data_IF_917110091301
#
_entry.id   IF_917110091301
#
_cell.length_a   1.000
_cell.length_b   1.000
_cell.length_c   1.000
_cell.angle_alpha   90.00
_cell.angle_beta   90.00
_cell.angle_gamma   90.00
#
_symmetry.space_group_name_H-M   'P 1'
#
loop_
_entity.id
_entity.type
_entity.pdbx_description
1 polymer ?
#
# COMPACT_ATOMS: atom_id res chain seq x y z
N UNK A 1 2.69 -50.20 39.82
CA UNK A 1 3.32 -49.03 39.98
C UNK A 1 4.84 -49.30 39.36
N UNK A 2 5.36 -48.47 37.73
CA UNK A 2 6.35 -48.35 37.23
C UNK A 2 6.63 -47.14 37.64
N UNK A 3 8.12 -47.07 37.88
CA UNK A 3 9.15 -46.27 37.59
C UNK A 3 9.19 -45.45 36.14
N UNK A 4 9.20 -44.48 36.19
CA UNK A 4 10.73 -43.56 35.80
C UNK A 4 10.20 -42.32 35.83
N UNK A 5 11.46 -41.41 35.53
CA UNK A 5 11.74 -39.97 36.35
C UNK A 5 12.03 -38.76 35.15
N UNK A 6 11.52 -37.56 35.73
CA UNK A 6 12.51 -36.38 35.03
C UNK A 6 11.16 -35.29 35.87
N UNK A 7 11.64 -34.01 36.81
CA UNK A 7 12.73 -33.81 37.33
C UNK A 7 13.52 -32.93 35.97
N UNK A 8 13.64 -31.38 36.32
CA UNK A 8 14.52 -30.43 35.81
C UNK A 8 14.04 -29.09 35.15
N UNK A 9 14.01 -27.88 35.42
CA UNK A 9 13.74 -26.81 35.58
C UNK A 9 14.88 -26.19 34.50
N UNK A 10 13.89 -24.92 33.95
CA UNK A 10 15.19 -23.89 33.54
C UNK A 10 16.21 -24.07 32.50
N UNK A 11 15.81 -23.17 31.00
CA UNK A 11 16.95 -21.94 31.25
C UNK A 11 16.29 -21.30 29.66
N UNK A 12 16.66 -19.69 29.45
CA UNK A 12 16.07 -18.53 28.44
C UNK A 12 17.73 -18.94 27.41
N UNK A 13 17.28 -18.16 26.38
CA UNK A 13 18.34 -17.67 25.43
C UNK A 13 18.80 -18.14 24.16
N UNK A 14 18.37 -17.52 23.42
CA UNK A 14 19.58 -16.92 21.79
C UNK A 14 19.21 -17.77 20.83
N UNK A 15 18.49 -17.78 19.83
CA UNK A 15 19.41 -18.10 18.44
C UNK A 15 18.84 -16.76 17.32
N UNK A 16 19.19 -15.29 17.74
CA UNK A 16 18.91 -14.63 16.58
C UNK A 16 19.85 -14.88 14.88
N UNK A 17 19.54 -14.50 13.98
CA UNK A 17 20.57 -14.23 12.68
C UNK A 17 20.52 -15.42 11.71
N UNK A 18 20.35 -15.77 10.30
CA UNK A 18 20.84 -15.54 9.65
C UNK A 18 19.10 -15.89 8.36
N UNK A 19 18.95 -14.60 7.80
CA UNK A 19 19.03 -14.35 6.71
C UNK A 19 18.70 -15.23 5.27
N UNK A 20 17.47 -14.86 4.64
CA UNK A 20 17.17 -14.50 3.00
C UNK A 20 17.38 -15.72 2.49
N UNK A 21 16.36 -16.24 1.81
CA UNK A 21 15.89 -16.27 0.55
C UNK A 21 14.06 -16.72 0.18
N UNK A 22 12.98 -16.10 0.15
CA UNK A 22 12.69 -15.64 -1.14
C UNK A 22 11.40 -16.70 -1.78
N UNK A 23 10.75 -15.64 -2.45
CA UNK A 23 8.93 -16.16 -3.37
C UNK A 23 8.10 -16.07 -2.45
N UNK A 24 7.89 -14.75 -2.84
CA UNK A 24 6.01 -14.35 -3.17
C UNK A 24 5.33 -14.91 -2.87
N UNK A 25 4.30 -14.54 -2.45
CA UNK A 25 2.64 -13.91 -2.94
C UNK A 25 2.34 -12.98 -1.83
N UNK A 26 2.33 -12.20 -2.16
CA UNK A 26 1.11 -10.59 -2.49
C UNK A 26 -0.07 -10.70 -1.10
N UNK A 27 -0.12 -10.67 -0.10
CA UNK A 27 -1.22 -10.77 0.65
C UNK A 27 -0.37 -9.63 1.80
N UNK A 28 -0.73 -8.72 1.72
CA UNK A 28 -0.21 -7.55 2.87
C UNK A 28 -1.94 -6.99 3.12
N UNK A 29 -2.18 -7.81 4.06
CA UNK A 29 -3.61 -7.80 4.76
C UNK A 29 -3.63 -6.26 5.13
N UNK A 30 -4.85 -5.96 4.65
CA UNK A 30 -5.06 -4.57 4.77
C UNK A 30 -6.39 -4.94 6.14
N UNK A 31 -5.94 -4.24 6.88
CA UNK A 31 -6.55 -4.86 8.13
C UNK A 31 -8.38 -4.26 7.55
N UNK A 32 -9.17 -4.77 7.82
CA UNK A 32 -10.97 -4.01 7.69
C UNK A 32 -10.98 -4.22 8.77
N UNK A 33 -10.62 -3.23 9.25
CA UNK A 33 -11.30 -2.29 10.85
C UNK A 33 -10.74 -1.32 11.32
N UNK A 34 -11.19 -0.02 10.42
CA UNK A 34 -11.83 1.13 11.55
C UNK A 34 -11.87 1.99 10.41
N UNK A 35 -13.08 2.41 9.87
CA UNK A 35 -13.65 3.07 9.47
C UNK A 35 -13.58 4.53 10.50
N UNK A 36 -12.48 4.98 10.81
CA UNK A 36 -12.37 6.25 11.23
C UNK A 36 -12.25 6.94 9.83
N UNK A 37 -12.68 8.12 9.63
CA UNK A 37 -12.45 8.83 8.47
C UNK A 37 -11.11 9.08 7.93
N UNK A 38 -10.70 8.51 7.06
CA UNK A 38 -8.95 8.24 7.13
C UNK A 38 -9.08 9.15 5.87
N UNK A 39 -8.23 10.42 6.02
CA UNK A 39 -7.77 10.98 5.01
C UNK A 39 -7.27 9.96 3.96
N UNK A 40 -7.82 10.72 2.39
CA UNK A 40 -7.19 9.44 1.20
C UNK A 40 -6.11 11.02 0.81
N UNK A 41 -5.21 10.64 -0.21
CA UNK A 41 -4.49 11.11 -0.82
C UNK A 41 -4.73 10.97 -2.45
N UNK A 42 -4.51 11.69 -3.25
CA UNK A 42 -4.12 11.43 -4.91
C UNK A 42 -2.90 11.70 -4.81
N UNK A 43 -2.13 10.79 -5.45
CA UNK A 43 -0.20 10.55 -5.59
C UNK A 43 0.14 10.34 -6.78
N UNK A 44 -1.26 10.58 -7.54
CA UNK A 44 -0.53 10.47 -9.30
C UNK A 44 -0.40 11.89 -9.53
N UNK A 45 0.05 11.94 -11.39
CA UNK A 45 0.41 13.10 -12.27
C UNK A 45 -1.09 14.07 -12.07
N UNK A 46 -0.77 15.38 -12.27
CA UNK A 46 -1.86 16.31 -12.78
C UNK A 46 -2.89 16.20 -13.87
N UNK A 47 -3.84 15.21 -13.91
CA UNK A 47 -4.68 14.99 -14.95
C UNK A 47 -5.05 16.28 -15.96
N UNK A 48 -5.28 15.61 -17.19
CA UNK A 48 -5.06 16.94 -18.12
C UNK A 48 -6.94 17.17 -18.30
N UNK A 49 -6.96 18.78 -18.23
CA UNK A 49 -8.09 19.78 -18.11
C UNK A 49 -8.37 19.83 -16.71
N UNK A 50 -7.31 20.22 -15.60
CA UNK A 50 -7.41 20.38 -14.26
C UNK A 50 -8.37 19.61 -13.89
N UNK A 51 -8.62 18.56 -14.04
CA UNK A 51 -10.48 17.21 -12.98
C UNK A 51 -9.27 16.95 -11.82
N UNK A 52 -8.17 16.22 -11.97
CA UNK A 52 -7.25 16.10 -10.59
C UNK A 52 -5.93 16.87 -10.45
N UNK A 53 -5.85 17.08 -9.49
CA UNK A 53 -4.43 17.97 -9.36
C UNK A 53 -3.44 16.45 -8.30
N UNK A 54 -2.10 16.65 -8.32
CA UNK A 54 -1.49 15.88 -7.85
C UNK A 54 -1.34 16.09 -6.70
N UNK A 55 -1.20 15.17 -5.67
CA UNK A 55 -1.34 15.55 -4.00
C UNK A 55 -2.41 16.05 -3.53
N UNK A 56 -3.82 15.96 -4.03
CA UNK A 56 -5.19 16.48 -3.49
C UNK A 56 -5.30 15.63 -2.57
N UNK A 57 -5.78 16.25 -1.21
CA UNK A 57 -6.39 15.42 0.03
C UNK A 57 -7.91 15.21 -0.06
N UNK A 58 -8.77 13.91 -0.07
CA UNK A 58 -9.79 13.70 0.52
C UNK A 58 -10.17 13.80 2.20
N UNK A 59 -10.82 14.66 2.87
CA UNK A 59 -10.76 14.52 4.28
C UNK A 59 -12.20 13.44 4.34
N UNK A 60 -13.35 13.56 3.71
CA UNK A 60 -14.06 13.49 3.62
C UNK A 60 -14.71 12.28 2.94
N UNK A 61 -13.61 11.41 2.31
CA UNK A 61 -13.74 10.36 1.23
C UNK A 61 -13.61 10.92 -0.53
N UNK A 62 -13.72 10.43 -1.36
CA UNK A 62 -13.58 10.55 -2.77
C UNK A 62 -14.78 11.62 -3.29
N UNK A 63 -14.22 12.85 -3.40
CA UNK A 63 -16.08 13.03 -4.50
C UNK A 63 -16.66 12.60 -5.04
N UNK A 64 -18.09 12.79 -5.27
CA UNK A 64 -18.52 12.09 -6.12
C UNK A 64 -18.58 12.74 -7.66
N UNK A 65 -18.57 14.03 -7.78
CA UNK A 65 -17.71 14.27 -9.11
C UNK A 65 -16.75 13.86 -10.00
N UNK A 66 -15.82 13.02 -8.93
CA UNK A 66 -14.64 12.19 -9.65
C UNK A 66 -14.96 10.76 -9.99
N UNK A 67 -16.32 10.35 -9.68
CA UNK A 67 -16.72 8.93 -10.23
C UNK A 67 -16.94 8.80 -11.52
N UNK A 68 -17.28 9.69 -12.17
CA UNK A 68 -17.30 9.37 -13.71
C UNK A 68 -15.98 9.34 -14.29
N UNK A 69 -14.67 9.83 -13.68
CA UNK A 69 -13.57 9.77 -14.01
C UNK A 69 -12.76 8.41 -13.42
N UNK A 70 -13.23 8.38 -12.19
CA UNK A 70 -12.83 6.78 -11.99
C UNK A 70 -13.04 5.93 -12.97
N UNK A 71 -14.24 6.38 -12.76
CA UNK A 71 -15.20 4.76 -14.44
C UNK A 71 -14.00 4.66 -15.31
N UNK A 72 -13.48 6.19 -15.89
CA UNK A 72 -13.43 6.28 -17.26
C UNK A 72 -11.74 6.04 -17.25
N UNK A 73 -11.02 6.06 -16.00
CA UNK A 73 -9.48 5.53 -15.55
C UNK A 73 -9.42 5.07 -14.20
N UNK A 74 -9.49 3.62 -14.48
CA UNK A 74 -9.57 2.70 -13.00
C UNK A 74 -8.06 3.27 -12.97
N UNK A 75 -7.26 3.40 -13.40
CA UNK A 75 -5.51 3.87 -13.13
C UNK A 75 -5.36 5.12 -11.65
N UNK A 76 -6.36 6.07 -11.71
CA UNK A 76 -6.38 7.01 -10.87
C UNK A 76 -6.96 6.56 -9.70
N UNK A 77 -7.38 5.42 -9.72
CA UNK A 77 -7.65 4.79 -7.77
C UNK A 77 -7.01 4.40 -7.61
N UNK A 78 -5.86 3.21 -7.96
CA UNK A 78 -4.59 3.22 -7.86
C UNK A 78 -3.96 3.79 -7.21
N UNK A 79 -4.13 4.99 -7.49
CA UNK A 79 -3.25 6.08 -6.63
C UNK A 79 -3.66 7.07 -5.75
N UNK A 80 -5.20 6.43 -5.20
CA UNK A 80 -5.74 7.09 -4.17
C UNK A 80 -5.39 6.02 -3.14
N UNK A 81 -4.94 6.78 -1.87
CA UNK A 81 -3.89 6.06 -1.29
C UNK A 81 -4.10 6.50 0.54
N UNK A 82 -4.89 5.94 1.73
CA UNK A 82 -4.27 6.82 2.72
C UNK A 82 -3.67 8.02 2.70
N UNK A 83 -3.58 8.75 3.55
CA UNK A 83 -2.39 9.83 3.72
C UNK A 83 -1.20 9.00 4.95
N UNK A 84 -1.10 8.24 5.55
CA UNK A 84 -0.91 7.63 6.00
C UNK A 84 0.38 5.94 5.92
N UNK A 85 -0.09 6.34 3.93
CA UNK A 85 0.72 5.25 3.74
C UNK A 85 1.58 6.18 2.40
N UNK A 86 1.37 7.41 2.31
CA UNK A 86 1.44 8.47 1.67
C UNK A 86 3.23 8.31 1.31
N UNK A 87 4.24 8.10 2.09
CA UNK A 87 5.23 7.96 2.13
C UNK A 87 6.11 7.14 1.05
N UNK A 88 5.18 5.85 1.76
CA UNK A 88 5.58 4.68 1.23
C UNK A 88 5.31 4.12 -0.18
N UNK A 89 4.13 4.76 -0.53
CA UNK A 89 3.57 4.63 -2.03
C UNK A 89 4.18 5.92 -2.54
N UNK A 90 4.58 6.59 -2.36
CA UNK A 90 6.10 7.98 -3.21
C UNK A 90 6.91 7.41 -3.75
N UNK A 91 7.72 6.37 -2.44
CA UNK A 91 8.82 5.99 -2.52
C UNK A 91 9.00 4.71 -4.06
N UNK A 92 7.65 3.93 -4.10
CA UNK A 92 7.33 3.03 -4.85
C UNK A 92 7.28 3.45 -6.16
N UNK A 93 6.10 4.59 -6.54
CA UNK A 93 6.47 5.49 -7.65
C UNK A 93 7.00 6.16 -8.24
N UNK A 94 8.54 6.34 -7.46
CA UNK A 94 9.46 7.01 -8.10
C UNK A 94 10.44 5.57 -8.87
N UNK A 95 9.98 4.46 -7.97
CA UNK A 95 10.94 3.45 -8.10
C UNK A 95 10.73 2.51 -9.53
N UNK A 96 11.40 2.65 -10.21
CA UNK A 96 11.21 1.92 -11.57
C UNK A 96 10.93 0.13 -11.20
N UNK A 97 9.87 -0.16 -11.94
CA UNK A 97 9.35 -1.96 -11.70
C UNK A 97 8.52 -1.98 -10.64
N UNK A 98 8.06 -1.12 -10.16
CA UNK A 98 6.61 -1.35 -9.04
C UNK A 98 5.43 -0.95 -10.01
N UNK A 99 4.36 -1.89 -9.39
CA UNK A 99 3.33 -1.06 -10.00
C UNK A 99 2.84 -0.06 -9.75
N UNK A 100 2.91 0.68 -9.07
CA UNK A 100 2.48 2.45 -9.04
C UNK A 100 3.18 2.89 -9.78
N UNK A 101 4.64 3.15 -10.30
CA UNK A 101 5.42 3.76 -10.86
C UNK A 101 5.13 3.47 -12.52
N UNK A 102 4.55 1.91 -12.92
CA UNK A 102 3.68 1.87 -14.06
C UNK A 102 2.54 2.81 -14.21
N UNK A 103 1.65 2.93 -13.18
CA UNK A 103 -0.01 3.31 -13.08
C UNK A 103 0.31 4.59 -13.60
N UNK A 104 1.57 5.47 -12.62
CA UNK A 104 1.73 6.73 -12.62
C UNK A 104 2.10 7.52 -14.05
N UNK A 105 3.19 6.36 -14.79
CA UNK A 105 3.28 6.27 -16.52
C UNK A 105 2.39 6.11 -16.65
N UNK A 106 1.44 5.70 -17.10
CA UNK A 106 0.43 5.19 -17.59
C UNK A 106 -0.46 6.25 -17.62
N UNK A 107 -1.03 7.08 -16.37
CA UNK A 107 -1.25 8.48 -16.13
C UNK A 107 -1.13 9.72 -16.92
N UNK A 108 0.49 9.67 -16.96
CA UNK A 108 1.42 11.20 -17.35
C UNK A 108 1.01 10.90 -19.45
N UNK A 109 0.72 9.67 -19.39
CA UNK A 109 0.10 9.58 -21.28
C UNK A 109 1.69 9.16 -22.23
N UNK A 110 2.59 8.77 -21.14
CA UNK A 110 3.98 8.68 -21.63
C UNK A 110 4.07 6.76 -21.92
N UNK A 111 3.20 6.92 -23.07
CA UNK A 111 3.32 4.80 -23.29
C UNK A 111 4.69 4.66 -23.09
N UNK A 112 4.55 3.22 -22.15
CA UNK A 112 5.53 2.40 -21.73
C UNK A 112 5.98 1.54 -22.99
#
# INVERSE_FOLDING_TARGET
MSRTKNKDKLQNEQVEADMIQMVTNETKVVPEEQAQEQALIYLGPNLPGGQLLQSTVFRAGIPSYLQPLLTEKPDVTELIVPVAEMTAVQERIVHTGTAEYVVYQRLLGKGI
#
